data_IF_432617085879
#
_entry.id   IF_432617085879
#
_cell.length_a   1.000
_cell.length_b   1.000
_cell.length_c   1.000
_cell.angle_alpha   90.00
_cell.angle_beta   90.00
_cell.angle_gamma   90.00
#
_symmetry.space_group_name_H-M   'P 1'
#
loop_
_entity.id
_entity.type
_entity.pdbx_description
1 polymer ?
#
# COMPACT_ATOMS: atom_id res chain seq x y z
N UNK A 1 0.33 -5.46 -1.81
CA UNK A 1 -0.82 -5.41 -2.97
C UNK A 1 -0.36 -6.34 -4.12
N UNK A 2 -1.52 -7.02 -4.90
CA UNK A 2 -1.38 -7.93 -6.10
C UNK A 2 -0.55 -6.98 -7.05
N UNK A 3 -0.22 -8.11 -8.22
CA UNK A 3 0.73 -7.94 -9.46
C UNK A 3 -0.46 -7.09 -10.47
N UNK A 4 -0.02 -6.35 -10.81
CA UNK A 4 -0.71 -4.83 -11.67
C UNK A 4 -1.68 -4.08 -11.06
N UNK A 5 -1.62 -3.94 -9.39
CA UNK A 5 -2.75 -3.43 -8.65
C UNK A 5 -2.28 -1.89 -8.78
N UNK A 6 -1.02 -1.32 -9.24
CA UNK A 6 -0.48 -0.07 -9.31
C UNK A 6 0.61 0.51 -8.39
N UNK A 7 0.98 -0.33 -7.61
CA UNK A 7 2.22 -0.60 -6.68
C UNK A 7 3.55 0.11 -7.31
N UNK A 8 3.85 -0.11 -8.51
CA UNK A 8 4.94 0.59 -8.62
C UNK A 8 5.04 2.21 -9.24
N UNK A 9 3.39 2.42 -9.41
CA UNK A 9 3.38 3.39 -10.42
C UNK A 9 2.61 4.62 -9.31
N UNK A 10 1.91 4.07 -8.08
CA UNK A 10 1.81 4.91 -7.24
C UNK A 10 3.60 5.32 -6.71
N UNK A 11 4.04 4.21 -6.16
CA UNK A 11 5.32 4.33 -5.70
C UNK A 11 6.29 5.63 -6.25
N UNK A 12 5.97 5.23 -8.04
CA UNK A 12 6.93 6.54 -8.43
C UNK A 12 6.64 7.90 -8.63
N UNK A 13 4.60 7.81 -7.92
CA UNK A 13 3.95 9.19 -8.31
C UNK A 13 4.04 9.89 -6.59
N UNK A 14 4.18 9.01 -5.53
CA UNK A 14 4.77 9.61 -4.50
C UNK A 14 5.84 10.07 -4.24
N UNK A 15 6.97 9.28 -4.86
CA UNK A 15 8.51 10.38 -5.33
C UNK A 15 8.81 11.41 -6.00
N UNK A 16 7.59 11.67 -6.76
CA UNK A 16 7.64 12.97 -7.89
C UNK A 16 8.85 11.80 -9.13
N UNK A 17 9.03 10.84 -9.08
CA UNK A 17 9.95 10.26 -10.27
C UNK A 17 8.93 9.30 -11.10
N UNK A 18 9.34 9.57 -12.30
CA UNK A 18 8.59 8.88 -13.63
C UNK A 18 9.16 7.08 -13.51
N UNK A 19 10.30 7.19 -13.39
CA UNK A 19 10.74 5.33 -13.84
C UNK A 19 11.82 4.87 -12.80
N UNK A 20 12.06 5.38 -11.18
CA UNK A 20 12.71 5.04 -10.46
C UNK A 20 12.47 3.63 -10.22
N UNK A 21 11.27 2.84 -10.36
CA UNK A 21 10.68 1.37 -10.64
C UNK A 21 10.13 1.42 -12.17
N UNK A 22 10.67 0.23 -12.22
CA UNK A 22 10.05 -0.07 -13.42
C UNK A 22 8.65 -0.87 -13.17
N UNK A 23 7.59 -0.19 -14.40
CA UNK A 23 6.16 -0.30 -14.34
C UNK A 23 6.32 -1.45 -15.75
N UNK A 24 6.20 -2.42 -15.06
CA UNK A 24 5.81 -3.66 -16.35
C UNK A 24 4.33 -4.19 -15.99
N UNK A 25 3.62 -4.87 -16.99
CA UNK A 25 2.40 -5.28 -17.03
C UNK A 25 2.57 -7.05 -17.01
N UNK A 26 3.51 -7.26 -16.94
CA UNK A 26 4.24 -8.60 -16.77
C UNK A 26 4.62 -8.52 -15.23
N UNK A 27 3.98 -9.77 -14.50
CA UNK A 27 4.10 -10.04 -12.89
C UNK A 27 5.37 -10.63 -12.73
N UNK A 28 5.69 -10.51 -11.57
CA UNK A 28 6.83 -11.13 -10.72
C UNK A 28 8.11 -10.64 -11.46
N UNK A 29 7.76 -9.06 -11.51
CA UNK A 29 8.80 -8.20 -11.25
C UNK A 29 9.69 -7.69 -10.00
N UNK A 30 8.94 -7.54 -9.17
CA UNK A 30 9.65 -7.33 -7.66
C UNK A 30 9.31 -9.20 -7.03
N UNK A 31 10.59 -9.24 -6.68
CA UNK A 31 11.24 -10.51 -6.28
C UNK A 31 11.57 -10.21 -5.05
N UNK A 32 12.77 -9.55 -4.57
CA UNK A 32 13.19 -8.82 -3.46
C UNK A 32 12.06 -7.55 -2.57
N UNK A 33 12.65 -7.24 -1.06
CA UNK A 33 12.15 -6.07 -1.02
C UNK A 33 13.20 -4.54 -1.28
N UNK A 34 13.06 -4.30 -1.76
CA UNK A 34 13.37 -3.15 -2.71
C UNK A 34 13.52 -1.59 -1.44
N UNK A 35 14.48 -1.69 -0.76
CA UNK A 35 14.66 -0.02 -0.02
C UNK A 35 14.91 0.85 -0.75
N UNK A 36 14.36 2.14 -0.27
CA UNK A 36 14.32 3.06 -1.23
C UNK A 36 14.33 4.45 0.17
N UNK A 37 16.00 5.05 0.10
CA UNK A 37 15.95 6.06 1.22
C UNK A 37 15.43 7.44 0.28
N UNK A 38 14.80 8.42 0.66
CA UNK A 38 13.87 9.93 0.98
C UNK A 38 13.93 11.02 1.43
N UNK A 39 14.61 11.97 1.10
CA UNK A 39 14.70 12.93 2.06
C UNK A 39 16.61 13.29 1.51
N UNK A 40 17.20 14.43 1.93
CA UNK A 40 18.18 15.04 1.98
C UNK A 40 19.00 13.91 2.86
N UNK A 41 20.02 13.90 2.06
CA UNK A 41 21.27 13.17 3.16
C UNK A 41 21.27 13.28 4.71
N UNK A 42 21.15 12.35 5.48
CA UNK A 42 21.42 10.82 5.40
C UNK A 42 19.86 10.45 5.31
N UNK A 43 18.90 10.65 4.99
CA UNK A 43 17.45 10.71 4.44
C UNK A 43 16.57 10.76 6.01
N UNK A 44 15.13 10.91 5.25
CA UNK A 44 14.31 11.02 6.63
C UNK A 44 13.17 9.91 6.42
N UNK A 45 13.39 9.36 5.24
CA UNK A 45 12.16 8.21 5.15
C UNK A 45 13.31 7.35 4.40
N UNK A 46 12.68 5.86 5.23
CA UNK A 46 12.26 4.51 3.81
C UNK A 46 11.22 4.07 3.33
N UNK A 47 10.83 3.98 2.12
CA UNK A 47 10.55 3.13 1.94
C UNK A 47 10.58 1.92 1.57
N UNK A 48 9.62 0.79 1.12
CA UNK A 48 10.01 -0.51 0.54
C UNK A 48 9.06 -0.95 -0.04
N UNK A 49 9.21 -1.73 -1.58
CA UNK A 49 8.49 -2.21 -2.36
C UNK A 49 8.90 -3.28 -2.06
N UNK A 50 7.55 -4.25 -1.79
CA UNK A 50 7.83 -5.73 -1.35
C UNK A 50 6.68 -6.51 -2.75
N UNK A 51 7.33 -7.62 -2.95
CA UNK A 51 6.17 -8.53 -4.04
C UNK A 51 5.17 -8.58 -3.61
N UNK A 52 4.40 -8.54 -4.69
CA UNK A 52 2.88 -8.80 -4.84
C UNK A 52 2.37 -10.26 -4.49
N UNK A 53 1.39 -9.94 -3.86
CA UNK A 53 0.52 -11.33 -3.52
C UNK A 53 -0.43 -11.82 -4.64
N UNK A 54 -1.22 -13.03 -3.92
CA UNK A 54 -1.92 -13.76 -4.54
C UNK A 54 -1.39 -14.89 -5.84
N UNK A 55 -1.54 -15.03 -6.97
CA UNK A 55 -1.46 -16.14 -7.84
C UNK A 55 -0.39 -16.11 -8.58
N UNK A 56 0.53 -15.00 -8.25
CA UNK A 56 1.07 -14.75 -8.80
C UNK A 56 2.56 -14.42 -8.05
N UNK A 57 2.67 -14.63 -6.87
CA UNK A 57 3.42 -14.78 -5.67
C UNK A 57 3.82 -15.94 -5.52
N UNK A 58 5.06 -16.43 -4.28
CA UNK A 58 5.54 -17.59 -4.73
C UNK A 58 5.65 -17.54 -2.81
N UNK A 59 5.40 -18.82 -2.52
CA UNK A 59 5.57 -18.93 -0.98
C UNK A 59 7.08 -18.42 -0.16
N UNK A 60 8.23 -18.41 -0.84
CA UNK A 60 9.57 -18.07 -0.32
C UNK A 60 9.78 -16.48 -0.06
N UNK A 61 8.62 -15.28 -1.06
CA UNK A 61 8.02 -14.19 -0.90
C UNK A 61 7.33 -14.00 0.07
N UNK A 62 6.60 -14.91 1.12
CA UNK A 62 5.69 -14.52 1.96
C UNK A 62 6.28 -14.51 3.23
N UNK A 63 7.18 -15.80 2.84
CA UNK A 63 8.31 -15.93 4.39
C UNK A 63 9.08 -15.06 4.60
N UNK A 64 9.91 -14.37 3.79
CA UNK A 64 10.53 -13.24 3.31
C UNK A 64 10.23 -11.67 4.39
N UNK A 65 8.43 -11.52 3.37
CA UNK A 65 7.57 -10.63 3.80
C UNK A 65 7.07 -10.53 5.41
N UNK A 66 6.66 -11.91 6.34
CA UNK A 66 6.44 -12.04 7.36
C UNK A 66 7.46 -11.84 8.10
N UNK A 67 8.54 -12.59 7.74
CA UNK A 67 9.89 -12.17 8.58
C UNK A 67 10.18 -10.60 8.76
N UNK A 68 9.87 -9.66 7.55
CA UNK A 68 10.16 -8.14 7.92
C UNK A 68 9.51 -8.08 8.97
N UNK A 69 8.01 -8.01 8.60
CA UNK A 69 7.46 -7.66 9.55
C UNK A 69 7.26 -8.17 10.91
N UNK A 70 7.65 -9.18 11.15
CA UNK A 70 8.21 -9.70 12.27
C UNK A 70 9.26 -9.03 13.12
N UNK A 71 10.33 -8.99 12.38
CA UNK A 71 11.80 -8.55 13.23
C UNK A 71 11.91 -7.22 12.47
N UNK A 72 11.21 -6.21 11.90
CA UNK A 72 11.60 -4.88 11.50
C UNK A 72 10.82 -3.60 12.83
N UNK A 73 11.87 -3.29 13.80
CA UNK A 73 11.30 -2.65 14.76
C UNK A 73 10.84 -0.87 13.94
N UNK A 74 11.86 -1.26 13.12
CA UNK A 74 11.39 1.04 12.37
C UNK A 74 10.59 0.68 11.52
N UNK A 75 9.57 -0.41 11.12
CA UNK A 75 8.64 -0.57 10.25
C UNK A 75 7.68 0.43 11.15
N UNK A 76 6.52 1.41 10.07
CA UNK A 76 5.90 2.48 10.69
C UNK A 76 4.29 1.85 10.45
N UNK A 77 4.57 1.52 8.81
CA UNK A 77 2.73 1.29 8.14
C UNK A 77 3.09 0.77 7.20
N UNK A 78 2.13 -0.17 6.68
CA UNK A 78 1.96 -1.75 5.58
C UNK A 78 1.40 -0.45 5.08
N UNK A 79 0.96 -0.25 3.68
CA UNK A 79 0.27 0.13 3.04
C UNK A 79 -0.08 -1.10 1.83
N UNK A 80 -1.42 -1.27 2.11
CA UNK A 80 -2.22 -2.66 1.03
C UNK A 80 -2.91 -2.00 0.09
N UNK A 81 -2.43 -2.48 -1.24
CA UNK A 81 -3.06 -1.43 -2.64
C UNK A 81 -4.11 -2.80 -2.88
N UNK A 82 -5.05 -1.76 -3.76
CA UNK A 82 -6.26 -2.63 -4.00
C UNK A 82 -6.68 -1.67 -5.67
N UNK A 83 -6.67 -2.41 -6.40
CA UNK A 83 -6.91 -1.83 -7.80
C UNK A 83 -8.74 -1.78 -7.98
N UNK A 84 -9.27 -0.02 -7.64
CA UNK A 84 -10.44 0.41 -7.52
C UNK A 84 -11.13 -0.33 -8.87
N UNK A 85 -10.89 -0.81 -9.96
CA UNK A 85 -11.82 -1.55 -10.75
C UNK A 85 -12.52 -2.76 -10.48
N UNK A 86 -12.28 -3.18 -9.58
CA UNK A 86 -12.92 -4.61 -9.35
C UNK A 86 -12.79 -4.31 -7.74
N UNK A 87 -13.74 -4.77 -7.30
CA UNK A 87 -13.38 -5.45 -5.89
C UNK A 87 -12.81 -6.04 -5.45
N UNK A 88 -12.86 -6.83 -3.90
CA UNK A 88 -11.74 -7.49 -2.99
C UNK A 88 -12.04 -8.55 -3.45
N UNK A 89 -11.15 -9.41 -3.95
CA UNK A 89 -11.34 -11.38 -4.48
C UNK A 89 -10.81 -11.78 -2.85
N UNK A 90 -10.86 -13.23 -2.90
CA UNK A 90 -10.16 -13.76 -1.66
C UNK A 90 -8.96 -13.71 -1.53
N UNK A 91 -8.11 -13.27 -2.81
CA UNK A 91 -6.74 -13.54 -1.58
C UNK A 91 -6.34 -12.00 -1.61
N UNK A 92 -7.27 -10.91 -1.72
CA UNK A 92 -7.05 -9.92 -1.15
C UNK A 92 -7.84 -9.91 0.17
N UNK A 93 -9.01 -10.39 0.60
CA UNK A 93 -9.32 -10.45 1.54
C UNK A 93 -8.66 -11.31 2.61
N UNK A 94 -8.04 -12.73 2.56
CA UNK A 94 -6.67 -13.09 3.03
C UNK A 94 -5.76 -12.58 3.34
N UNK A 95 -5.01 -11.41 2.61
CA UNK A 95 -4.01 -10.73 2.64
C UNK A 95 -4.29 -9.45 3.43
N UNK A 96 -5.82 -8.88 4.24
CA UNK A 96 -6.28 -8.38 4.69
C UNK A 96 -6.58 -8.73 6.10
N UNK A 97 -6.76 -10.10 6.04
CA UNK A 97 -7.00 -11.12 7.57
C UNK A 97 -5.46 -10.80 8.28
N UNK A 98 -4.98 -11.58 7.26
CA UNK A 98 -3.47 -11.90 7.94
C UNK A 98 -2.65 -10.96 8.44
N UNK A 99 -2.60 -9.70 7.79
CA UNK A 99 -1.62 -8.19 7.79
C UNK A 99 -3.14 -8.02 9.69
N UNK A 100 -4.12 -7.82 9.60
CA UNK A 100 -4.99 -7.95 10.82
C UNK A 100 -4.62 -8.53 11.83
N UNK A 101 -4.07 -10.19 11.88
CA UNK A 101 -3.94 -10.55 12.66
C UNK A 101 -2.19 -10.33 13.05
N UNK A 102 -1.47 -9.91 12.15
CA UNK A 102 -0.02 -9.15 12.75
C UNK A 102 0.25 -8.16 13.35
N UNK A 103 -0.85 -7.44 13.30
CA UNK A 103 -1.16 -5.83 14.51
C UNK A 103 -1.34 -6.02 15.43
N UNK A 104 -1.51 -7.40 15.87
CA UNK A 104 -1.87 -7.45 17.61
C UNK A 104 -0.67 -8.12 18.15
N UNK A 105 0.39 -8.03 18.89
CA UNK A 105 1.43 -8.51 19.50
C UNK A 105 0.60 -8.76 20.82
N UNK A 106 1.02 -10.25 21.28
CA UNK A 106 0.57 -11.05 22.67
C UNK A 106 0.86 -9.87 23.45
N UNK A 107 1.69 -8.79 23.54
CA UNK A 107 1.51 -7.47 24.52
C UNK A 107 0.15 -6.50 24.46
N UNK A 108 -0.61 -6.53 23.09
CA UNK A 108 -1.58 -5.59 22.83
C UNK A 108 -0.73 -4.42 22.44
N UNK A 109 0.42 -4.56 21.57
CA UNK A 109 0.93 -3.58 20.73
C UNK A 109 1.00 -3.50 19.48
N UNK A 110 0.57 -2.48 18.95
CA UNK A 110 0.70 -2.49 17.49
C UNK A 110 1.98 -1.88 16.70
N UNK A 111 2.91 -3.20 16.23
CA UNK A 111 4.01 -2.56 15.96
C UNK A 111 4.24 -1.86 14.33
N UNK A 112 3.23 -2.06 13.84
CA UNK A 112 2.89 -1.01 12.89
C UNK A 112 1.35 -0.52 12.22
N UNK A 113 1.07 0.59 11.54
CA UNK A 113 -0.51 0.67 11.12
C UNK A 113 -0.39 0.21 9.68
N UNK A 114 -1.94 -0.37 9.94
CA UNK A 114 -2.24 -0.82 8.66
C UNK A 114 -2.83 0.48 7.51
N UNK A 115 -2.61 0.94 6.12
CA UNK A 115 -3.15 1.45 5.63
C UNK A 115 -3.88 1.06 4.31
N UNK A 116 -4.69 0.98 4.14
CA UNK A 116 -5.35 0.84 2.74
C UNK A 116 -5.50 1.89 1.66
N UNK A 117 -4.72 1.53 0.19
CA UNK A 117 -5.37 2.64 -0.95
C UNK A 117 -5.86 1.84 -1.91
N UNK A 118 -6.67 3.05 -2.49
CA UNK A 118 -7.66 2.06 -3.30
C UNK A 118 -6.89 2.91 -4.79
N UNK A 119 -6.50 2.18 -5.65
CA UNK A 119 -5.61 2.54 -6.78
C UNK A 119 -6.35 2.57 -7.92
N UNK A 120 -5.66 3.69 -9.24
CA UNK A 120 -6.28 3.16 -10.22
C UNK A 120 -8.21 3.51 -10.35
N UNK A 121 -8.39 4.79 -9.56
CA UNK A 121 -9.83 5.60 -9.24
C UNK A 121 -10.42 6.25 -10.87
N UNK A 122 -9.25 6.50 -11.67
CA UNK A 122 -9.73 6.88 -13.17
C UNK A 122 -10.47 5.18 -13.85
N UNK A 123 -10.17 4.52 -13.69
CA UNK A 123 -11.02 3.07 -14.32
C UNK A 123 -12.31 2.75 -13.62
N UNK A 124 -12.74 3.56 -12.32
CA UNK A 124 -13.85 3.36 -12.07
C UNK A 124 -15.01 4.27 -12.71
N UNK A 125 -15.98 3.09 -13.67
CA UNK A 125 -16.70 4.25 -14.03
C UNK A 125 -17.72 4.97 -12.96
N UNK A 126 -18.15 6.43 -13.85
CA UNK A 126 -18.50 7.32 -13.11
C UNK A 126 -19.87 6.74 -12.04
N UNK A 127 -21.05 6.77 -13.12
CA UNK A 127 -22.16 5.62 -12.20
C UNK A 127 -21.77 4.94 -11.37
N UNK A 128 -20.75 4.13 -11.08
CA UNK A 128 -20.59 3.07 -10.13
C UNK A 128 -19.58 3.30 -9.35
N UNK A 129 -19.23 4.76 -8.92
CA UNK A 129 -18.00 5.34 -7.89
C UNK A 129 -19.08 5.23 -6.80
N UNK A 130 -20.16 5.81 -6.68
CA UNK A 130 -21.09 5.68 -5.25
C UNK A 130 -21.35 4.22 -4.88
N UNK A 131 -20.73 3.34 -5.23
CA UNK A 131 -21.49 2.04 -4.88
C UNK A 131 -19.77 1.33 -4.72
N UNK A 132 -19.35 1.17 -5.71
CA UNK A 132 -18.38 0.49 -5.99
C UNK A 132 -17.23 1.38 -4.47
N UNK A 133 -16.98 2.43 -4.54
CA UNK A 133 -15.70 2.96 -3.42
C UNK A 133 -16.34 2.48 -1.98
N UNK A 134 -18.02 2.99 -1.38
CA UNK A 134 -18.40 2.17 -0.04
C UNK A 134 -18.09 0.86 0.12
N UNK A 135 -18.72 -0.15 -0.87
CA UNK A 135 -18.88 -1.77 -1.39
C UNK A 135 -16.90 -2.30 -0.68
N UNK A 136 -15.91 -1.45 -1.14
CA UNK A 136 -14.53 -1.51 -1.29
C UNK A 136 -14.36 -1.56 0.33
N UNK A 137 -14.59 -0.40 0.75
CA UNK A 137 -14.62 0.62 2.09
C UNK A 137 -15.04 -0.81 3.32
N UNK A 138 -16.42 -1.23 2.99
CA UNK A 138 -16.99 -1.95 3.76
C UNK A 138 -16.08 -3.48 3.82
N UNK A 139 -15.51 -4.10 2.76
CA UNK A 139 -14.96 -5.49 2.83
C UNK A 139 -13.47 -5.00 3.36
N UNK A 140 -12.81 -3.75 3.34
CA UNK A 140 -11.73 -3.64 3.73
C UNK A 140 -11.90 -3.60 5.64
N UNK A 141 -13.15 -3.15 5.73
CA UNK A 141 -13.40 -3.03 7.28
C UNK A 141 -13.36 -4.29 8.16
N UNK A 142 -14.27 -5.15 7.27
CA UNK A 142 -15.18 -6.51 7.50
C UNK A 142 -13.36 -7.33 7.80
N UNK A 143 -12.93 -7.29 6.72
CA UNK A 143 -11.53 -8.29 6.95
C UNK A 143 -10.26 -7.49 7.91
N UNK A 144 -9.91 -6.42 8.21
CA UNK A 144 -9.37 -5.44 9.19
C UNK A 144 -9.84 -4.62 9.63
N UNK A 145 -10.61 -4.91 10.79
CA UNK A 145 -11.20 -3.58 11.42
C UNK A 145 -10.43 -2.54 11.82
N UNK A 146 -9.08 -2.94 12.25
CA UNK A 146 -7.98 -1.82 12.36
C UNK A 146 -7.20 -1.20 11.68
N UNK A 147 -7.59 -1.58 10.26
CA UNK A 147 -6.74 -0.81 9.25
C UNK A 147 -7.50 0.88 9.01
N UNK A 148 -6.60 1.17 8.92
CA UNK A 148 -6.82 3.44 8.57
C UNK A 148 -7.94 3.21 7.82
N UNK A 149 -8.76 4.26 7.15
CA UNK A 149 -9.53 4.93 6.15
C UNK A 149 -9.01 4.54 4.86
N UNK A 150 -9.37 4.02 3.69
CA UNK A 150 -8.30 4.06 2.51
C UNK A 150 -8.13 5.26 1.58
N UNK A 151 -7.15 5.45 1.41
CA UNK A 151 -7.10 6.61 0.79
C UNK A 151 -7.31 6.40 -0.83
N UNK A 152 -7.95 6.72 -1.72
CA UNK A 152 -8.46 6.56 -3.11
C UNK A 152 -7.46 7.64 -3.87
N UNK A 153 -6.97 6.91 -5.19
CA UNK A 153 -5.89 7.45 -5.81
C UNK A 153 -5.67 7.23 -6.94
N UNK A 154 -5.55 8.08 -7.93
CA UNK A 154 -4.79 7.62 -9.68
C UNK A 154 -4.12 9.10 -9.66
N UNK A 155 -2.74 7.74 -10.07
CA UNK A 155 -1.38 8.46 -10.71
C UNK A 155 -1.91 8.60 -12.43
N UNK A 156 -2.54 7.98 -12.90
CA UNK A 156 -3.14 8.28 -14.53
C UNK A 156 -3.95 9.61 -14.56
N UNK A 157 -4.47 10.20 -13.89
CA UNK A 157 -5.13 11.40 -13.34
C UNK A 157 -4.14 12.64 -14.21
N UNK A 158 -4.84 13.55 -14.53
CA UNK A 158 -4.22 15.03 -14.80
C UNK A 158 -4.85 15.90 -14.35
N UNK A 159 -4.60 17.12 -13.13
CA UNK A 159 -3.70 16.67 -12.31
C UNK A 159 -3.99 14.69 -11.64
N UNK A 160 -2.70 14.33 -10.53
CA UNK A 160 -3.36 12.82 -10.47
C UNK A 160 -3.88 13.48 -8.96
N UNK A 161 -5.21 12.65 -8.97
CA UNK A 161 -5.58 12.23 -7.68
C UNK A 161 -5.01 11.34 -6.27
N UNK A 162 -5.20 11.86 -5.11
CA UNK A 162 -4.77 11.42 -3.97
C UNK A 162 -3.34 11.21 -3.45
N UNK A 163 -2.78 11.49 -4.30
CA UNK A 163 -0.90 11.16 -4.42
C UNK A 163 -0.31 12.60 -3.23
N UNK A 164 -1.24 13.71 -3.15
CA UNK A 164 -0.65 14.22 -1.95
C UNK A 164 -1.09 13.83 -0.50
N UNK A 165 -2.16 13.26 -0.13
CA UNK A 165 -2.77 12.83 0.58
C UNK A 165 -1.90 11.24 1.31
N UNK A 166 -2.03 10.55 -0.07
CA UNK A 166 -0.83 9.42 0.53
C UNK A 166 1.01 10.15 1.16
N UNK A 167 1.60 11.27 0.72
CA UNK A 167 2.23 11.68 1.19
C UNK A 167 2.40 12.34 2.62
N UNK A 168 1.32 12.59 2.82
CA UNK A 168 0.75 13.25 3.57
C UNK A 168 1.10 12.24 5.10
N UNK A 169 -0.22 11.17 5.04
CA UNK A 169 -0.16 9.97 5.49
C UNK A 169 1.43 9.71 5.87
N UNK A 170 2.02 9.06 4.86
CA UNK A 170 3.75 8.70 5.13
C UNK A 170 4.45 9.55 6.14
N UNK A 171 4.14 10.98 5.87
CA UNK A 171 4.76 12.14 6.56
C UNK A 171 4.45 11.99 8.22
N UNK A 172 3.25 11.57 8.25
CA UNK A 172 2.50 11.68 9.52
C UNK A 172 3.11 9.42 10.33
N UNK A 173 3.04 9.14 9.43
CA UNK A 173 3.06 7.34 9.98
C UNK A 173 5.10 7.56 10.50
N UNK A 174 5.72 8.53 9.83
CA UNK A 174 6.96 8.58 10.37
C UNK A 174 7.42 9.62 11.24
N UNK A 175 6.31 10.59 11.77
CA UNK A 175 6.70 11.42 12.51
C UNK A 175 7.12 12.72 11.95
N UNK A 176 7.40 12.64 10.65
CA UNK A 176 7.66 14.39 9.89
C UNK A 176 6.54 15.35 10.14
N UNK A 177 6.68 16.05 10.77
CA UNK A 177 5.66 17.20 11.07
C UNK A 177 5.34 17.42 9.36
N UNK A 178 4.32 17.91 9.53
CA UNK A 178 4.02 18.80 8.18
C UNK A 178 4.89 20.02 7.95
N UNK A 179 6.24 20.00 7.20
CA UNK A 179 6.47 21.39 7.25
C UNK A 179 5.46 22.23 6.88
N UNK A 180 4.93 23.19 8.10
CA UNK A 180 4.14 24.54 7.90
C UNK A 180 5.05 25.37 6.78
N UNK A 181 4.56 25.44 5.68
CA UNK A 181 4.84 26.21 4.68
C UNK A 181 4.99 27.57 5.03
#
# INVERSE_FOLDING_TARGET
>A
GRANCGKSTLFNAVLGKKDLLRTSKKAGCTQTLNFFTVGAHPGSVVLVDAPGYGARGRPEWGSLFDSYLATRKQLKRVYILFNGKHLLNSADVQMLAHLSETLMTEDGVQPFTLQAVITKADCIPDKSLGQVIPQIRKQIWEAAPLCLPPIVTSAAMRPMFGIDAVRANIAEACGLGLLKK
#
